data_IF_057995052605
#
_entry.id   IF_057995052605
#
_cell.length_a   1.000
_cell.length_b   1.000
_cell.length_c   1.000
_cell.angle_alpha   90.00
_cell.angle_beta   90.00
_cell.angle_gamma   90.00
#
_symmetry.space_group_name_H-M   'P 1'
#
loop_
_entity.id
_entity.type
_entity.pdbx_description
1 polymer ?
#
# COMPACT_ATOMS: atom_id res chain seq x y z
N UNK A 1 12.59 -3.69 -15.96
CA UNK A 1 13.58 -3.12 -14.93
C UNK A 1 13.34 -4.27 -13.43
N UNK A 2 13.67 -5.71 -14.00
CA UNK A 2 13.47 -6.22 -12.63
C UNK A 2 14.57 -7.42 -12.12
N UNK A 3 15.90 -6.78 -12.43
CA UNK A 3 16.97 -7.75 -12.58
C UNK A 3 18.21 -6.74 -11.52
N UNK A 4 17.84 -5.99 -10.93
CA UNK A 4 18.41 -5.54 -9.54
C UNK A 4 17.94 -5.85 -8.36
N UNK A 5 18.51 -6.33 -7.24
CA UNK A 5 18.69 -6.68 -5.92
C UNK A 5 19.63 -5.34 -5.38
N UNK A 6 18.34 -5.32 -4.65
CA UNK A 6 18.50 -3.74 -3.90
C UNK A 6 19.09 -4.32 -2.65
N UNK A 7 20.33 -3.37 -2.08
CA UNK A 7 21.00 -3.84 -0.52
C UNK A 7 20.09 -3.14 0.57
N UNK A 8 20.39 -3.84 1.50
CA UNK A 8 19.22 -4.06 2.84
C UNK A 8 18.84 -2.37 3.47
N UNK A 9 20.28 -1.62 3.01
CA UNK A 9 19.81 0.21 3.43
C UNK A 9 17.94 0.58 2.55
N UNK A 10 18.37 0.13 1.38
CA UNK A 10 17.67 0.79 0.47
C UNK A 10 16.51 0.01 0.82
N UNK A 11 16.21 -1.31 1.12
CA UNK A 11 15.08 -2.38 1.38
C UNK A 11 14.51 -1.48 2.24
N UNK A 12 15.13 -1.17 3.71
CA UNK A 12 14.78 -0.79 4.74
C UNK A 12 14.03 0.53 4.52
N UNK A 13 14.63 1.09 3.39
CA UNK A 13 13.76 2.94 3.31
C UNK A 13 12.92 2.66 2.28
N UNK A 14 12.57 1.84 1.60
CA UNK A 14 11.62 1.44 0.22
C UNK A 14 10.91 0.57 0.25
N UNK A 15 11.09 -0.81 0.66
CA UNK A 15 10.55 -2.13 0.22
C UNK A 15 9.14 -1.90 0.54
N UNK A 16 7.72 -2.53 0.11
CA UNK A 16 6.76 -2.42 0.65
C UNK A 16 5.82 -1.21 0.34
N UNK A 17 6.54 -0.25 0.07
CA UNK A 17 5.71 1.53 -0.04
C UNK A 17 6.11 1.69 -1.65
N UNK A 18 5.07 2.26 -2.40
CA UNK A 18 5.06 3.37 -3.23
C UNK A 18 4.34 4.57 -3.17
N UNK A 19 4.32 5.06 -3.89
CA UNK A 19 3.77 6.63 -3.83
C UNK A 19 2.33 6.68 -3.65
N UNK A 20 1.36 7.21 -2.91
CA UNK A 20 0.44 7.19 -2.68
C UNK A 20 -0.36 7.74 -4.10
N UNK A 21 -0.92 6.86 -4.97
CA UNK A 21 -1.37 7.25 -6.10
C UNK A 21 -2.52 8.46 -6.45
N UNK A 22 -3.73 8.48 -4.95
CA UNK A 22 -4.40 9.85 -5.35
C UNK A 22 -3.79 10.95 -5.29
N UNK A 23 -2.90 11.05 -4.19
CA UNK A 23 -2.19 12.53 -3.66
C UNK A 23 -0.57 12.21 -3.97
N UNK A 24 0.59 11.32 -4.56
CA UNK A 24 1.40 11.86 -4.62
C UNK A 24 2.23 11.33 -3.72
N UNK A 25 1.63 11.43 -2.28
CA UNK A 25 2.34 11.16 -1.61
C UNK A 25 3.23 9.68 -1.11
N UNK A 26 4.71 10.19 -0.74
CA UNK A 26 5.85 9.53 -0.41
C UNK A 26 5.78 8.64 1.06
N UNK A 27 5.35 9.60 1.81
CA UNK A 27 4.96 8.54 3.46
C UNK A 27 3.91 8.02 3.12
N UNK A 28 3.40 6.81 3.73
CA UNK A 28 2.40 6.18 3.71
C UNK A 28 1.21 6.94 4.95
N UNK A 29 -0.39 7.15 3.74
CA UNK A 29 -1.02 7.41 5.27
C UNK A 29 -0.99 6.58 6.26
N UNK A 30 -1.64 7.39 7.24
CA UNK A 30 -1.99 6.71 8.41
C UNK A 30 -3.85 6.40 8.48
N UNK A 31 -3.63 5.08 8.04
CA UNK A 31 -5.23 4.96 7.67
C UNK A 31 -6.06 4.58 9.45
N UNK A 32 -6.19 5.67 9.94
CA UNK A 32 -6.83 5.50 11.40
C UNK A 32 -8.66 5.23 11.47
N UNK A 33 -8.35 3.88 10.96
CA UNK A 33 -10.15 4.00 11.10
C UNK A 33 -10.43 2.36 11.56
N UNK A 34 -11.56 1.82 12.02
CA UNK A 34 -11.88 0.26 12.74
C UNK A 34 -12.14 -0.40 11.71
N UNK A 35 -12.87 0.07 10.27
CA UNK A 35 -13.53 -0.44 9.30
C UNK A 35 -13.54 0.22 7.84
N UNK A 36 -13.89 -0.65 6.59
CA UNK A 36 -13.74 -0.41 5.50
C UNK A 36 -15.13 -0.19 5.37
N UNK A 37 -15.00 0.56 3.80
CA UNK A 37 -16.37 -0.30 2.98
C UNK A 37 -16.82 -1.30 1.65
N UNK A 38 -17.25 -1.81 1.79
CA UNK A 38 -17.43 -2.58 0.60
C UNK A 38 -18.41 -2.10 -0.87
N UNK A 39 -17.76 -2.57 -1.77
CA UNK A 39 -18.66 -1.75 -3.19
C UNK A 39 -20.03 -2.58 -3.64
N UNK A 40 -19.82 -3.99 -2.70
CA UNK A 40 -21.44 -4.44 -2.48
C UNK A 40 -21.41 -5.20 -1.17
N UNK A 41 -22.71 -6.10 -1.35
CA UNK A 41 -23.30 -6.66 -0.09
C UNK A 41 -22.95 -7.83 -0.82
N UNK A 42 -22.74 -8.24 -1.88
CA UNK A 42 -21.96 -9.77 -2.54
C UNK A 42 -20.77 -9.69 -2.33
N UNK A 43 -19.68 -8.36 -2.37
CA UNK A 43 -18.72 -8.34 -2.18
C UNK A 43 -18.18 -8.39 -1.20
N UNK A 44 -19.11 -7.68 0.16
CA UNK A 44 -19.01 -8.16 1.35
C UNK A 44 -19.09 -9.45 1.97
N UNK A 45 -20.12 -10.35 1.70
CA UNK A 45 -19.72 -11.92 1.79
C UNK A 45 -19.45 -12.95 1.17
N UNK A 46 -18.22 -12.86 -0.35
CA UNK A 46 -17.48 -13.27 -0.60
C UNK A 46 -16.32 -13.34 -0.36
N UNK A 47 -15.51 -12.54 0.98
CA UNK A 47 -14.43 -12.15 1.50
C UNK A 47 -14.29 -13.26 2.40
#
# INVERSE_FOLDING_TARGET
>A
MADREFGLETLCLHAGQLPDPATGSRAVPIYQTTSYVFDSADHAASL
#
